data_IF_808049246485
#
_entry.id   IF_808049246485
#
_cell.length_a   1.000
_cell.length_b   1.000
_cell.length_c   1.000
_cell.angle_alpha   90.00
_cell.angle_beta   90.00
_cell.angle_gamma   90.00
#
_symmetry.space_group_name_H-M   'P 1'
#
loop_
_entity.id
_entity.type
_entity.pdbx_description
1 polymer ?
#
# COMPACT_ATOMS: atom_id res chain seq x y z
N UNK A 1 24.27 21.32 21.59
CA UNK A 1 23.38 21.81 20.40
C UNK A 1 22.27 20.72 20.22
N UNK A 2 22.37 19.92 19.59
CA UNK A 2 21.71 19.29 19.34
C UNK A 2 20.02 19.02 20.10
N UNK A 3 20.17 18.82 21.56
CA UNK A 3 18.93 19.14 22.46
C UNK A 3 17.89 20.43 22.31
N UNK A 4 18.88 21.76 22.10
CA UNK A 4 18.02 22.62 21.76
C UNK A 4 17.21 22.75 20.43
N UNK A 5 17.96 22.15 19.36
CA UNK A 5 17.43 21.90 18.05
C UNK A 5 16.11 21.37 18.02
N UNK A 6 16.25 20.31 18.78
CA UNK A 6 14.87 19.39 18.86
C UNK A 6 13.86 19.92 20.02
N UNK A 7 14.01 20.52 20.80
CA UNK A 7 13.37 21.21 21.73
C UNK A 7 12.84 22.42 21.43
N UNK A 8 13.40 23.35 20.47
CA UNK A 8 12.63 24.29 19.27
C UNK A 8 11.77 23.55 18.17
N UNK A 9 12.41 22.37 17.32
CA UNK A 9 11.32 22.20 16.90
C UNK A 9 10.09 21.43 16.96
N UNK A 10 10.42 20.91 18.43
CA UNK A 10 9.19 20.26 19.47
C UNK A 10 7.92 21.63 19.21
N UNK A 11 8.26 22.81 19.36
CA UNK A 11 7.67 23.79 20.13
C UNK A 11 7.17 24.52 18.80
N UNK A 12 7.89 24.29 17.64
CA UNK A 12 7.37 25.44 16.25
C UNK A 12 6.28 24.53 15.83
N UNK A 13 4.73 25.41 15.84
CA UNK A 13 3.59 25.06 15.22
C UNK A 13 4.11 25.27 13.75
N UNK A 14 5.21 25.91 13.07
CA UNK A 14 4.76 25.75 11.66
C UNK A 14 5.41 24.23 11.30
N UNK A 15 6.74 23.88 12.07
CA UNK A 15 7.03 22.54 12.55
C UNK A 15 6.35 21.03 12.03
N UNK A 16 5.44 21.45 13.27
CA UNK A 16 4.53 20.75 13.19
C UNK A 16 3.00 20.42 12.78
N UNK A 17 3.02 21.39 11.84
CA UNK A 17 2.02 21.30 10.83
C UNK A 17 2.51 20.43 9.45
N UNK A 18 3.68 21.02 8.98
CA UNK A 18 4.49 20.68 7.52
C UNK A 18 5.04 19.76 7.89
N UNK A 19 5.22 19.09 8.68
CA UNK A 19 6.07 18.01 9.22
C UNK A 19 5.47 17.04 10.38
N UNK A 20 4.15 16.91 9.67
CA UNK A 20 3.69 15.61 10.46
C UNK A 20 3.96 14.39 9.69
N UNK A 21 4.31 13.24 10.96
CA UNK A 21 4.36 11.97 10.18
C UNK A 21 3.12 11.49 9.63
N UNK A 22 3.28 11.55 8.77
CA UNK A 22 1.74 10.80 7.84
C UNK A 22 1.51 9.21 7.19
N UNK A 23 2.91 8.62 7.48
CA UNK A 23 2.84 7.31 7.29
C UNK A 23 2.24 6.92 9.06
N UNK A 24 1.31 5.89 8.97
CA UNK A 24 1.05 4.93 10.12
C UNK A 24 2.02 4.26 10.39
N UNK A 25 2.60 3.78 11.51
CA UNK A 25 3.98 2.87 12.25
C UNK A 25 2.99 1.35 11.16
N UNK A 26 4.26 0.96 10.71
CA UNK A 26 4.32 -0.09 9.88
C UNK A 26 3.55 -1.65 10.68
N UNK A 27 2.23 -2.00 10.27
CA UNK A 27 2.05 -3.31 11.20
C UNK A 27 2.58 -4.31 11.38
N UNK A 28 1.89 -5.64 11.61
CA UNK A 28 2.76 -6.71 11.10
C UNK A 28 1.72 -7.39 10.36
N UNK A 29 2.60 -7.87 8.78
CA UNK A 29 1.05 -8.22 7.62
C UNK A 29 1.52 -9.42 7.78
N UNK A 30 -0.13 -9.72 7.97
CA UNK A 30 -0.25 -11.24 8.12
C UNK A 30 -0.60 -12.11 6.92
N UNK A 31 0.20 -12.95 7.07
CA UNK A 31 0.29 -13.72 5.94
C UNK A 31 -1.07 -14.59 5.31
N UNK A 32 -1.38 -15.08 4.44
CA UNK A 32 -2.43 -15.65 3.96
C UNK A 32 -2.21 -17.05 4.45
N UNK A 33 -2.93 -17.93 4.94
CA UNK A 33 -2.43 -19.36 5.32
C UNK A 33 -2.28 -20.51 3.75
N UNK A 34 -1.85 -21.18 3.59
CA UNK A 34 -1.17 -21.82 2.82
C UNK A 34 -2.52 -22.82 2.33
N UNK A 35 -2.70 -23.26 1.51
CA UNK A 35 -4.03 -23.51 1.00
C UNK A 35 -3.40 -25.24 1.16
N UNK A 36 -4.19 -26.35 1.80
CA UNK A 36 -3.64 -27.94 1.84
C UNK A 36 -3.70 -27.94 -0.08
N UNK A 37 -4.85 -28.16 -0.81
CA UNK A 37 -5.25 -28.49 -1.97
C UNK A 37 -5.13 -27.65 -2.99
N UNK A 38 -5.12 -28.21 -4.43
CA UNK A 38 -5.36 -27.16 -5.54
C UNK A 38 -6.76 -26.77 -5.39
N UNK A 39 -7.14 -25.42 -5.82
CA UNK A 39 -8.21 -24.41 -5.43
C UNK A 39 -8.99 -24.72 -4.57
N UNK A 40 -8.25 -24.74 -3.27
CA UNK A 40 -8.64 -24.35 -2.33
C UNK A 40 -8.71 -22.56 -1.89
N UNK A 41 -7.65 -21.84 -2.55
CA UNK A 41 -7.59 -20.25 -2.47
C UNK A 41 -7.87 -20.26 -3.74
N UNK A 42 -8.52 -19.47 -4.33
CA UNK A 42 -7.97 -18.51 -5.75
C UNK A 42 -8.37 -17.10 -5.42
N UNK A 43 -7.11 -16.18 -5.85
CA UNK A 43 -7.31 -14.88 -6.17
C UNK A 43 -7.19 -14.42 -7.00
N UNK A 44 -8.09 -13.54 -7.22
CA UNK A 44 -8.29 -12.27 -8.36
C UNK A 44 -7.95 -10.90 -8.21
N UNK A 45 -7.47 -10.59 -9.77
CA UNK A 45 -7.33 -9.04 -10.13
C UNK A 45 -7.52 -8.95 -11.47
N UNK A 46 -7.65 -7.54 -11.50
CA UNK A 46 -8.18 -6.81 -12.60
C UNK A 46 -7.26 -5.71 -12.85
N UNK A 47 -6.27 -6.32 -14.47
CA UNK A 47 -5.26 -5.32 -14.74
C UNK A 47 -6.03 -4.18 -15.56
N UNK A 48 -6.31 -2.46 -15.15
CA UNK A 48 -6.93 -1.75 -15.90
C UNK A 48 -5.82 -0.66 -16.44
N UNK A 49 -6.47 0.57 -17.12
CA UNK A 49 -5.80 1.32 -17.90
C UNK A 49 -4.81 0.85 -19.12
N UNK A 50 -4.94 -0.80 -19.46
CA UNK A 50 -4.44 -0.53 -20.79
C UNK A 50 -4.97 -0.08 -22.13
N UNK A 51 -3.86 0.19 -23.24
CA UNK A 51 -4.01 0.10 -24.26
C UNK A 51 -5.57 0.15 -25.26
N UNK A 52 -6.33 1.16 -25.17
CA UNK A 52 -7.88 0.37 -25.88
C UNK A 52 -7.47 -0.50 -27.42
N UNK A 53 -8.16 -1.80 -26.88
CA UNK A 53 -8.09 -2.03 -28.31
C UNK A 53 -9.52 -1.63 -29.26
N UNK A 54 -9.19 -2.36 -30.66
CA UNK A 54 -10.78 -2.12 -31.36
C UNK A 54 -12.35 -2.17 -30.58
N UNK A 55 -11.61 -2.94 -29.34
CA UNK A 55 -13.28 -3.50 -29.18
C UNK A 55 -13.33 -2.67 -28.16
N UNK A 56 -13.09 -1.59 -27.66
CA UNK A 56 -12.98 -0.40 -26.22
C UNK A 56 -12.79 -1.23 -25.03
N UNK A 57 -12.18 -2.27 -25.07
CA UNK A 57 -11.47 -3.19 -23.95
C UNK A 57 -10.20 -2.67 -23.45
N UNK A 58 -9.91 -2.28 -22.01
CA UNK A 58 -8.50 -2.03 -21.62
C UNK A 58 -8.45 -2.63 -20.39
N UNK A 59 -9.06 -3.94 -20.24
CA UNK A 59 -8.97 -4.32 -18.70
C UNK A 59 -8.34 -6.20 -19.14
N UNK A 60 -7.83 -6.76 -18.12
CA UNK A 60 -7.27 -8.28 -17.85
C UNK A 60 -7.68 -8.53 -16.88
N UNK A 61 -8.43 -9.60 -16.52
CA UNK A 61 -9.06 -10.60 -15.56
C UNK A 61 -7.79 -11.52 -15.35
N UNK A 62 -7.25 -11.67 -14.08
CA UNK A 62 -6.34 -12.40 -13.81
C UNK A 62 -6.41 -13.51 -13.01
N UNK A 63 -6.20 -14.50 -12.72
CA UNK A 63 -6.89 -15.53 -11.57
C UNK A 63 -5.45 -16.60 -11.41
N UNK A 64 -5.47 -16.31 -10.09
CA UNK A 64 -4.16 -16.67 -9.37
C UNK A 64 -4.43 -18.08 -8.35
N UNK A 65 -4.21 -19.21 -8.59
CA UNK A 65 -4.46 -20.64 -7.76
C UNK A 65 -3.38 -20.78 -6.82
N UNK A 66 -3.55 -20.27 -5.37
CA UNK A 66 -2.66 -20.60 -4.55
C UNK A 66 -2.67 -21.74 -4.14
#
# INVERSE_FOLDING_TARGET
>A
MKRHVVEYVASCLTCQKEKVEHQKPAGMLHSLDIPEWKWNSISMDFITGLPKKRKKKDSIWVMWID
#
